data_IF_198402177959
#
_entry.id   IF_198402177959
#
_cell.length_a   1.000
_cell.length_b   1.000
_cell.length_c   1.000
_cell.angle_alpha   90.00
_cell.angle_beta   90.00
_cell.angle_gamma   90.00
#
_symmetry.space_group_name_H-M   'P 1'
#
loop_
_entity.id
_entity.type
_entity.pdbx_description
1 polymer ?
#
# COMPACT_ATOMS: atom_id res chain seq x y z
N UNK A 1 10.20 10.10 -5.59
CA UNK A 1 10.49 11.08 -4.95
C UNK A 1 11.25 11.69 -5.57
N UNK A 2 12.79 11.41 -5.72
CA UNK A 2 13.62 11.76 -7.24
C UNK A 2 13.50 11.58 -8.06
N UNK A 3 13.30 10.49 -8.61
CA UNK A 3 12.39 9.99 -10.00
C UNK A 3 11.40 11.36 -10.38
N UNK A 4 10.60 11.69 -9.89
CA UNK A 4 9.58 12.71 -9.83
C UNK A 4 10.24 14.13 -9.90
N UNK A 5 11.56 14.46 -9.31
CA UNK A 5 12.45 15.64 -9.45
C UNK A 5 12.36 15.46 -10.50
N UNK A 6 13.28 14.71 -10.87
CA UNK A 6 13.78 14.65 -12.22
C UNK A 6 13.21 14.35 -13.46
N UNK A 7 12.11 14.00 -13.42
CA UNK A 7 10.88 14.18 -14.55
C UNK A 7 10.48 15.43 -14.38
N UNK A 8 10.90 16.06 -13.70
CA UNK A 8 9.91 18.00 -13.42
C UNK A 8 8.46 17.57 -12.99
N UNK A 9 7.79 16.49 -12.12
CA UNK A 9 6.30 16.63 -12.20
C UNK A 9 6.27 17.28 -10.74
N UNK A 10 4.97 17.89 -10.77
CA UNK A 10 4.95 18.53 -9.44
C UNK A 10 4.55 17.49 -8.53
N UNK A 11 4.32 16.10 -8.41
CA UNK A 11 3.65 15.36 -7.69
C UNK A 11 3.64 13.95 -8.11
N UNK A 12 4.59 12.98 -6.95
CA UNK A 12 4.41 11.58 -7.68
C UNK A 12 2.80 11.21 -7.51
N UNK A 13 1.41 11.50 -6.96
CA UNK A 13 0.54 11.21 -7.13
C UNK A 13 -0.39 12.03 -8.74
N UNK A 14 0.74 12.87 -9.45
CA UNK A 14 -0.22 13.23 -11.10
C UNK A 14 -0.10 12.02 -11.74
N UNK A 15 -0.79 10.83 -11.43
CA UNK A 15 -0.63 9.69 -12.97
C UNK A 15 -1.77 10.52 -13.44
N UNK A 16 -1.87 10.80 -14.34
CA UNK A 16 -3.15 11.87 -15.23
C UNK A 16 -3.07 10.63 -16.43
N UNK A 17 -2.62 9.83 -16.75
CA UNK A 17 -3.42 8.57 -17.62
C UNK A 17 -2.67 7.42 -18.34
N UNK A 18 -2.59 6.65 -17.07
CA UNK A 18 -2.46 5.23 -17.48
C UNK A 18 -2.32 4.51 -15.96
N UNK A 19 -3.16 3.27 -16.17
CA UNK A 19 -3.07 1.99 -15.27
C UNK A 19 -3.37 1.49 -14.18
N UNK A 20 -4.61 0.64 -14.54
CA UNK A 20 -5.72 -0.02 -13.80
C UNK A 20 -6.64 1.03 -12.74
N UNK A 21 -7.77 0.67 -12.93
CA UNK A 21 -9.28 0.95 -12.19
C UNK A 21 -9.00 1.33 -10.73
N UNK A 22 -7.78 0.58 -10.34
CA UNK A 22 -8.05 0.51 -8.81
C UNK A 22 -6.48 1.76 -8.28
N UNK A 23 -6.23 1.93 -9.07
CA UNK A 23 -4.97 3.41 -8.54
C UNK A 23 -5.81 4.70 -8.95
N UNK A 24 -6.92 4.63 -10.56
CA UNK A 24 -7.64 5.75 -10.34
C UNK A 24 -8.67 5.85 -9.15
N UNK A 25 -9.29 4.68 -8.50
CA UNK A 25 -9.94 4.50 -7.50
C UNK A 25 -9.20 5.08 -6.00
N UNK A 26 -7.86 4.56 -6.01
CA UNK A 26 -7.14 4.95 -4.99
C UNK A 26 -6.81 6.48 -4.82
N UNK A 27 -6.37 7.19 -6.09
CA UNK A 27 -5.75 8.54 -5.96
C UNK A 27 -6.79 9.13 -6.33
N UNK A 28 -7.96 8.99 -6.54
CA UNK A 28 -9.18 9.83 -7.18
C UNK A 28 -10.06 10.01 -6.21
N UNK A 29 -10.33 9.01 -5.08
CA UNK A 29 -10.73 9.41 -4.06
C UNK A 29 -9.90 9.59 -2.45
N UNK A 30 -9.74 11.08 -2.00
CA UNK A 30 -9.23 10.91 -0.84
C UNK A 30 -9.49 9.72 0.96
N UNK A 31 -10.61 9.80 0.40
CA UNK A 31 -11.45 9.09 1.67
C UNK A 31 -10.73 7.81 1.43
N UNK A 32 -11.00 6.88 0.31
CA UNK A 32 -10.72 5.86 0.20
C UNK A 32 -8.99 5.08 0.49
N UNK A 33 -8.14 6.81 -0.11
CA UNK A 33 -6.58 6.61 0.58
C UNK A 33 -6.42 6.19 1.80
N UNK A 34 -7.39 7.69 2.37
CA UNK A 34 -6.99 7.42 3.68
C UNK A 34 -7.52 6.45 4.56
N UNK A 35 -8.71 5.76 4.35
CA UNK A 35 -9.33 4.21 4.49
C UNK A 35 -7.95 3.17 4.54
N UNK A 36 -7.42 3.08 3.34
CA UNK A 36 -6.51 2.16 3.77
C UNK A 36 -5.47 2.48 4.04
N UNK A 37 -5.02 3.64 3.85
CA UNK A 37 -3.59 4.51 5.36
C UNK A 37 -4.14 3.38 6.97
N UNK A 38 -4.91 4.01 6.73
CA UNK A 38 -5.64 3.92 8.40
C UNK A 38 -5.97 2.14 8.88
N UNK A 39 -6.39 1.60 7.96
CA UNK A 39 -6.20 -0.29 7.72
C UNK A 39 -4.59 -0.47 8.31
N UNK A 40 -3.82 -0.05 7.58
CA UNK A 40 -2.36 -0.54 7.56
C UNK A 40 -1.99 -0.21 8.76
N UNK A 41 -2.30 0.73 9.41
CA UNK A 41 -1.74 1.26 10.74
C UNK A 41 -2.86 0.55 12.05
N UNK A 42 -4.18 0.39 11.92
CA UNK A 42 -4.75 -0.64 12.67
C UNK A 42 -4.28 -1.65 12.89
N UNK A 43 -4.20 -2.91 11.70
CA UNK A 43 -4.01 -3.92 11.26
C UNK A 43 -2.33 -4.05 12.22
N UNK A 44 -1.24 -3.66 12.09
CA UNK A 44 -0.23 -3.22 13.13
C UNK A 44 -0.05 -3.08 13.98
N UNK A 45 -1.37 -2.25 14.92
CA UNK A 45 -1.31 -1.92 16.40
C UNK A 45 -2.31 -3.29 16.47
N UNK A 46 -3.35 -3.55 16.32
CA UNK A 46 -4.06 -4.55 16.30
C UNK A 46 -3.35 -6.12 16.43
N UNK A 47 -2.44 -6.41 15.65
CA UNK A 47 -1.31 -7.75 15.49
C UNK A 47 -0.62 -7.15 16.37
N UNK A 48 0.17 -6.50 17.03
CA UNK A 48 0.92 -6.09 18.13
C UNK A 48 0.28 -6.12 19.72
N UNK A 49 -0.78 -5.94 20.00
CA UNK A 49 -1.64 -6.03 20.88
C UNK A 49 -2.08 -7.36 21.10
N UNK A 50 -2.00 -8.27 19.83
CA UNK A 50 -2.63 -9.65 20.08
C UNK A 50 -1.15 -10.50 20.02
N UNK A 51 -0.07 -9.98 20.09
CA UNK A 51 0.91 -10.82 20.04
C UNK A 51 1.20 -11.35 21.23
N UNK A 52 0.93 -12.18 21.89
CA UNK A 52 1.58 -12.56 23.34
C UNK A 52 2.96 -13.36 23.65
N UNK A 53 3.62 -13.28 22.78
CA UNK A 53 5.09 -13.51 22.80
C UNK A 53 5.88 -13.29 21.36
N UNK A 54 6.77 -12.72 21.84
CA UNK A 54 7.76 -12.36 20.65
C UNK A 54 8.32 -12.88 19.86
N UNK A 55 8.35 -14.10 19.79
CA UNK A 55 8.90 -15.14 18.77
C UNK A 55 7.44 -15.70 18.10
N UNK A 56 6.68 -15.35 18.52
CA UNK A 56 5.11 -16.42 17.39
C UNK A 56 5.21 -15.21 16.45
N UNK A 57 4.70 -16.67 14.98
CA UNK A 57 4.69 -16.18 13.87
C UNK A 57 3.48 -15.10 13.79
N UNK A 58 3.53 -14.21 12.99
CA UNK A 58 2.40 -13.05 12.39
C UNK A 58 1.75 -13.70 11.71
N UNK A 59 1.76 -15.17 10.94
CA UNK A 59 0.64 -16.44 10.62
C UNK A 59 -0.29 -16.39 11.59
N UNK A 60 0.49 -17.39 12.57
CA UNK A 60 -0.05 -18.18 13.78
C UNK A 60 -0.94 -16.83 14.12
N UNK A 61 -0.89 -15.74 14.93
CA UNK A 61 -2.05 -14.52 15.73
C UNK A 61 -2.80 -14.25 14.65
N UNK A 62 -2.52 -14.04 13.26
CA UNK A 62 -3.84 -13.73 12.60
C UNK A 62 -4.86 -14.90 12.07
N UNK A 63 -4.10 -16.26 11.88
CA UNK A 63 -4.95 -17.56 11.78
C UNK A 63 -5.94 -17.13 13.47
N UNK A 64 -5.46 -17.50 14.41
CA UNK A 64 -5.81 -17.69 15.93
C UNK A 64 -6.99 -16.43 15.89
N UNK A 65 -6.49 -15.04 15.47
CA UNK A 65 -7.11 -13.92 15.32
C UNK A 65 -8.71 -14.39 14.33
N UNK A 66 -8.21 -14.77 13.31
CA UNK A 66 -9.44 -15.21 12.42
C UNK A 66 -10.62 -16.11 12.82
N UNK A 67 -9.98 -17.11 13.93
CA UNK A 67 -10.66 -18.42 14.31
C UNK A 67 -11.71 -17.85 15.44
N UNK A 68 -11.51 -16.58 16.19
CA UNK A 68 -11.81 -16.53 17.29
C UNK A 68 -13.37 -16.14 17.33
N UNK A 69 -13.41 -15.30 15.89
CA UNK A 69 -15.02 -14.89 16.01
C UNK A 69 -14.97 -14.03 14.83
N UNK A 70 -16.60 -14.54 14.20
CA UNK A 70 -17.25 -14.04 12.69
C UNK A 70 -16.96 -12.71 12.92
N UNK A 71 -17.08 -11.91 14.17
CA UNK A 71 -16.96 -10.59 14.32
C UNK A 71 -15.04 -10.03 13.78
N UNK A 72 -13.92 -10.86 14.67
CA UNK A 72 -13.01 -10.63 14.37
C UNK A 72 -12.27 -10.88 12.83
N UNK A 73 -13.20 -11.84 12.29
CA UNK A 73 -12.74 -12.48 10.69
C UNK A 73 -13.36 -11.12 9.98
N UNK A 74 -14.28 -10.90 10.13
CA UNK A 74 -15.32 -9.80 9.30
C UNK A 74 -13.74 -8.42 9.34
N UNK A 75 -13.77 -8.04 10.70
CA UNK A 75 -12.59 -6.88 10.75
C UNK A 75 -11.24 -7.05 10.42
N UNK A 76 -10.68 -8.26 10.36
CA UNK A 76 -9.25 -8.66 10.11
C UNK A 76 -9.61 -8.44 8.43
N UNK A 77 -10.38 -9.53 8.04
CA UNK A 77 -10.90 -9.07 6.25
C UNK A 77 -10.72 -7.62 5.69
N UNK A 78 -11.18 -6.62 6.38
CA UNK A 78 -11.45 -5.16 6.09
C UNK A 78 -10.23 -4.38 5.50
N UNK A 79 -9.41 -4.65 7.48
CA UNK A 79 -7.87 -4.50 7.43
C UNK A 79 -7.02 -4.82 6.11
N UNK A 80 -6.69 -6.28 6.34
CA UNK A 80 -6.22 -6.79 5.30
C UNK A 80 -6.51 -6.59 3.74
N UNK A 81 -7.80 -6.45 3.65
CA UNK A 81 -7.74 -5.71 2.12
C UNK A 81 -7.63 -4.53 2.16
N UNK A 82 -7.56 -3.58 2.89
CA UNK A 82 -6.72 -2.27 2.57
C UNK A 82 -5.68 -2.32 2.72
N UNK A 83 -4.83 -2.82 3.36
CA UNK A 83 -3.52 -3.13 3.66
C UNK A 83 -3.34 -3.47 2.41
N UNK A 84 -3.40 -4.93 1.65
CA UNK A 84 -3.35 -5.32 0.13
C UNK A 84 -3.47 -4.29 -0.49
N UNK A 85 -4.04 -3.61 -0.86
CA UNK A 85 -4.16 -2.25 -1.84
C UNK A 85 -2.62 -1.73 -1.61
N UNK A 86 -2.62 -1.02 -0.20
CA UNK A 86 -1.47 0.07 -0.07
C UNK A 86 -0.41 -0.78 -0.74
N UNK A 87 -0.09 -2.08 -0.11
CA UNK A 87 1.21 -2.65 -0.68
C UNK A 87 1.12 -2.87 -2.26
N UNK A 88 0.40 -3.25 -3.26
CA UNK A 88 0.13 -3.10 -4.62
C UNK A 88 0.76 -1.39 -5.15
N UNK A 89 -0.28 -0.56 -4.42
CA UNK A 89 -0.04 0.61 -5.05
C UNK A 89 1.74 1.04 -4.75
N UNK A 90 2.13 0.56 -3.58
CA UNK A 90 3.41 1.21 -3.17
C UNK A 90 4.89 0.25 -4.51
N UNK A 91 4.75 -1.15 -4.85
CA UNK A 91 5.24 -1.68 -5.93
C UNK A 91 5.01 -1.24 -6.93
N UNK A 92 3.60 -0.76 -7.69
CA UNK A 92 3.49 -0.05 -8.67
C UNK A 92 4.40 1.93 -8.96
N UNK A 93 4.39 2.06 -7.59
CA UNK A 93 4.92 3.20 -7.42
C UNK A 93 6.63 2.81 -7.81
N UNK A 94 6.90 2.04 -6.99
CA UNK A 94 8.28 1.55 -7.06
C UNK A 94 8.86 1.42 -8.33
N UNK A 95 8.20 1.00 -9.35
CA UNK A 95 8.04 0.16 -10.63
C UNK A 95 8.46 1.49 -11.33
N UNK A 96 7.18 2.62 -11.45
CA UNK A 96 7.64 3.40 -11.96
C UNK A 96 8.32 4.51 -12.09
N UNK A 97 8.82 4.26 -10.73
CA UNK A 97 9.84 5.67 -10.14
C UNK A 97 10.88 4.89 -10.75
N UNK A 98 11.42 3.43 -11.08
CA UNK A 98 12.72 2.79 -11.67
C UNK A 98 12.69 3.41 -13.53
N UNK A 99 11.44 2.88 -13.44
CA UNK A 99 11.48 3.15 -15.56
C UNK A 99 11.61 4.21 -15.56
N UNK A 100 11.14 5.94 -14.92
CA UNK A 100 11.05 7.26 -15.26
C UNK A 100 12.97 7.64 -15.14
N UNK A 101 13.70 7.25 -13.86
CA UNK A 101 15.13 6.88 -13.96
C UNK A 101 15.87 6.63 -15.17
N UNK A 102 15.46 5.28 -15.63
CA UNK A 102 16.28 4.68 -16.56
C UNK A 102 15.75 5.66 -18.24
N UNK A 103 14.38 5.96 -18.25
CA UNK A 103 14.17 6.87 -19.19
C UNK A 103 14.91 8.46 -19.20
N UNK A 104 15.23 9.09 -18.12
CA UNK A 104 15.43 9.89 -18.29
C UNK A 104 17.47 10.38 -18.30
N UNK A 105 18.17 8.76 -18.01
CA UNK A 105 19.04 8.57 -17.98
C UNK A 105 19.78 8.17 -19.67
N UNK A 106 18.55 7.78 -19.75
CA UNK A 106 18.97 7.52 -21.99
C UNK A 106 18.82 8.39 -22.84
N UNK A 107 17.72 9.51 -21.85
CA UNK A 107 17.43 10.94 -22.88
C UNK A 107 18.79 11.92 -22.61
N UNK A 108 19.81 11.47 -21.58
CA UNK A 108 20.23 12.85 -21.21
C UNK A 108 22.39 12.10 -22.08
N UNK A 109 22.02 10.80 -22.60
CA UNK A 109 23.02 10.09 -23.25
C UNK A 109 22.95 10.53 -24.72
N UNK A 110 21.67 11.03 -25.30
CA UNK A 110 21.66 11.81 -26.62
C UNK A 110 22.36 12.95 -26.31
#
# INVERSE_FOLDING_TARGET
MYSTFLVGKTSHKDVKDSSSWLFRLYYGNRMFMGYCCVSCEVLYITLFLLARKETESLIDVLVNTATASWIYLILLALLLFGWAIKQFVNVIQMKTAADACVLYDMNKKQ
#
